data_IF_840921549577
#
_entry.id   IF_840921549577
#
_cell.length_a   1.000
_cell.length_b   1.000
_cell.length_c   1.000
_cell.angle_alpha   90.00
_cell.angle_beta   90.00
_cell.angle_gamma   90.00
#
_symmetry.space_group_name_H-M   'P 1'
#
loop_
_entity.id
_entity.type
_entity.pdbx_description
1 polymer ?
#
# COMPACT_ATOMS: atom_id res chain seq x y z
N UNK A 1 -13.21 -30.98 8.49
CA UNK A 1 -11.39 -30.95 8.17
C UNK A 1 -11.88 -29.69 7.55
N UNK A 2 -10.54 -28.46 8.10
CA UNK A 2 -10.50 -26.91 7.68
C UNK A 2 -10.10 -27.27 5.97
N UNK A 3 -10.23 -26.20 5.14
CA UNK A 3 -9.52 -26.49 3.56
C UNK A 3 -7.85 -26.33 4.01
N UNK A 4 -7.73 -25.57 4.61
CA UNK A 4 -5.98 -25.07 5.07
C UNK A 4 -5.23 -26.08 5.74
N UNK A 5 -6.27 -26.93 6.43
CA UNK A 5 -5.95 -28.29 7.40
C UNK A 5 -5.66 -29.19 5.95
N UNK A 6 -6.71 -29.62 5.60
CA UNK A 6 -6.19 -30.52 4.30
C UNK A 6 -5.25 -30.46 3.45
N UNK A 7 -4.66 -29.42 2.96
CA UNK A 7 -3.50 -28.99 2.22
C UNK A 7 -2.43 -29.08 2.60
N UNK A 8 -2.37 -28.77 4.18
CA UNK A 8 -1.06 -29.03 4.85
C UNK A 8 -0.81 -30.18 5.41
N UNK A 9 -1.47 -31.29 5.25
CA UNK A 9 -1.67 -32.25 5.30
C UNK A 9 -1.17 -33.33 4.65
N UNK A 10 -1.70 -32.74 3.25
CA UNK A 10 -1.33 -32.96 1.86
C UNK A 10 0.16 -32.57 1.61
N UNK A 11 0.64 -31.61 1.56
CA UNK A 11 2.01 -30.95 1.87
C UNK A 11 2.96 -31.72 2.88
N UNK A 12 2.26 -31.98 3.96
CA UNK A 12 3.55 -32.87 4.98
C UNK A 12 3.83 -34.37 3.98
N UNK A 13 2.79 -34.79 3.63
CA UNK A 13 2.90 -36.16 2.80
C UNK A 13 3.48 -36.36 1.25
N UNK A 14 3.54 -35.11 1.03
CA UNK A 14 4.30 -35.34 -0.55
C UNK A 14 5.51 -35.69 -0.96
N UNK A 15 6.09 -36.41 0.25
CA UNK A 15 7.44 -37.09 0.27
C UNK A 15 7.17 -37.88 -0.43
N UNK A 16 5.74 -38.32 -0.30
CA UNK A 16 5.36 -40.13 -0.43
C UNK A 16 4.50 -40.00 -1.68
N UNK A 17 3.93 -39.31 -2.63
CA UNK A 17 3.26 -39.55 -3.41
C UNK A 17 3.23 -38.22 -4.36
N UNK A 18 3.19 -37.88 -5.85
CA UNK A 18 2.84 -37.22 -7.18
C UNK A 18 2.62 -35.48 -7.14
N UNK A 19 2.87 -35.29 -8.15
CA UNK A 19 3.29 -33.70 -8.13
C UNK A 19 1.30 -32.42 -7.73
N UNK A 20 0.63 -33.15 -7.31
CA UNK A 20 -0.91 -32.69 -7.26
C UNK A 20 -0.81 -31.19 -6.53
N UNK A 21 -0.08 -30.90 -5.42
CA UNK A 21 0.08 -29.90 -5.16
C UNK A 21 1.70 -29.00 -4.74
N UNK A 22 2.42 -29.36 -5.93
CA UNK A 22 3.32 -28.63 -6.31
C UNK A 22 3.26 -26.82 -6.73
N UNK A 23 4.21 -26.37 -5.65
CA UNK A 23 3.87 -25.06 -5.56
C UNK A 23 2.93 -24.37 -5.18
N UNK A 24 2.38 -25.20 -4.34
CA UNK A 24 1.58 -24.43 -3.28
C UNK A 24 2.43 -24.31 -2.28
N UNK A 25 2.16 -22.81 -1.13
CA UNK A 25 2.90 -22.47 -0.27
C UNK A 25 2.12 -21.46 0.49
N UNK A 26 2.15 -22.15 1.95
CA UNK A 26 0.86 -21.71 3.11
C UNK A 26 2.20 -21.08 4.26
N UNK A 27 1.68 -19.54 4.05
CA UNK A 27 2.15 -18.78 4.81
C UNK A 27 1.26 -18.27 6.37
N UNK A 28 1.31 -18.50 7.48
CA UNK A 28 0.87 -17.88 8.53
C UNK A 28 1.43 -16.71 9.20
N UNK A 29 0.25 -15.57 9.40
CA UNK A 29 0.46 -14.92 10.90
C UNK A 29 -0.27 -14.93 11.41
N UNK A 30 0.15 -14.36 12.81
CA UNK A 30 -0.59 -14.83 13.94
C UNK A 30 -0.45 -13.01 14.93
N UNK A 31 -1.43 -12.74 15.29
CA UNK A 31 -1.87 -11.48 15.94
C UNK A 31 -2.14 -12.01 17.69
N UNK A 32 -1.67 -12.47 18.85
CA UNK A 32 -2.12 -13.03 19.68
C UNK A 32 -2.03 -14.82 19.77
N UNK A 33 -1.58 -15.32 20.49
CA UNK A 33 -1.38 -16.57 20.87
C UNK A 33 -2.96 -17.60 20.83
N UNK A 34 -2.65 -18.11 20.05
CA UNK A 34 -3.99 -19.31 20.06
C UNK A 34 -4.61 -20.14 21.04
N UNK A 35 -5.48 -20.02 21.78
CA UNK A 35 -6.11 -20.48 23.01
C UNK A 35 -5.86 -21.76 22.87
N UNK A 36 -5.67 -23.01 23.66
CA UNK A 36 -5.92 -24.62 23.78
C UNK A 36 -7.05 -24.93 23.66
N UNK A 37 -8.15 -23.94 23.74
CA UNK A 37 -10.08 -24.66 23.73
C UNK A 37 -10.33 -24.70 22.02
N UNK A 38 -8.86 -23.67 21.38
CA UNK A 38 -9.89 -23.51 19.88
C UNK A 38 -8.83 -24.24 18.62
N UNK A 39 -9.66 -25.39 18.32
CA UNK A 39 -9.02 -26.31 17.53
C UNK A 39 -8.76 -25.82 16.20
N UNK A 40 -9.12 -24.91 15.92
CA UNK A 40 -9.15 -24.33 14.48
C UNK A 40 -7.62 -23.30 14.17
N UNK A 41 -6.94 -22.65 15.11
CA UNK A 41 -6.40 -21.62 15.00
C UNK A 41 -4.78 -22.62 15.57
N UNK A 42 -4.87 -24.16 15.96
CA UNK A 42 -4.33 -24.80 16.52
C UNK A 42 -2.90 -25.14 15.76
N UNK A 43 -1.74 -25.05 16.10
CA UNK A 43 -0.24 -25.31 15.22
C UNK A 43 0.31 -26.32 16.36
N UNK A 44 1.15 -27.32 16.06
CA UNK A 44 1.90 -27.96 17.13
C UNK A 44 3.00 -27.14 17.58
N UNK A 45 2.58 -27.15 19.14
CA UNK A 45 3.77 -26.55 19.89
C UNK A 45 3.58 -25.12 20.30
N UNK A 46 2.37 -24.87 20.03
CA UNK A 46 2.34 -23.18 19.81
C UNK A 46 1.26 -22.82 20.77
N UNK A 47 0.42 -23.73 21.36
CA UNK A 47 -0.96 -23.81 22.18
C UNK A 47 -0.43 -23.18 23.55
N UNK A 48 -1.28 -22.31 24.16
CA UNK A 48 -1.38 -21.65 25.27
C UNK A 48 -2.31 -22.08 25.99
N UNK A 49 -2.13 -22.12 27.27
CA UNK A 49 -3.22 -21.96 27.94
C UNK A 49 -3.54 -20.33 28.58
N UNK A 50 -5.11 -19.94 27.88
CA UNK A 50 -5.29 -18.78 28.48
C UNK A 50 -4.46 -17.64 28.27
N UNK A 51 -4.24 -17.39 26.64
CA UNK A 51 -3.26 -16.34 26.11
C UNK A 51 -3.54 -15.26 26.50
N UNK A 52 -3.35 -14.15 26.33
CA UNK A 52 -3.26 -12.41 26.92
C UNK A 52 -3.55 -12.13 25.61
N UNK A 53 -4.81 -11.69 25.56
CA UNK A 53 -5.78 -10.85 24.35
C UNK A 53 -4.41 -9.48 23.80
N UNK A 54 -4.62 -9.43 22.73
CA UNK A 54 -3.75 -8.43 22.18
C UNK A 54 -4.51 -7.75 21.14
N UNK A 55 -3.95 -6.39 20.69
CA UNK A 55 -4.74 -5.48 19.47
C UNK A 55 -5.37 -6.02 18.58
N UNK A 56 -6.08 -6.12 18.12
CA UNK A 56 -6.48 -6.74 16.63
C UNK A 56 -6.88 -5.63 15.80
N UNK A 57 -8.13 -4.66 16.18
CA UNK A 57 -8.54 -3.53 15.64
C UNK A 57 -8.82 -2.12 16.55
N UNK A 58 -8.56 -1.14 15.91
CA UNK A 58 -8.41 0.52 16.46
C UNK A 58 -10.36 0.74 15.77
N UNK A 59 -11.75 0.51 16.49
CA UNK A 59 -12.88 0.70 15.87
C UNK A 59 -13.17 2.38 15.75
N UNK A 60 -12.33 2.68 16.65
CA UNK A 60 -12.84 4.58 16.89
C UNK A 60 -11.72 5.09 17.02
N UNK A 61 -11.29 6.21 16.88
CA UNK A 61 -10.04 6.86 17.05
C UNK A 61 -11.04 8.61 17.71
N UNK A 62 -10.61 9.17 18.71
CA UNK A 62 -11.16 10.53 19.08
C UNK A 62 -9.64 11.21 19.12
N UNK A 63 -9.82 12.70 18.39
CA UNK A 63 -8.84 13.53 18.31
C UNK A 63 -8.29 14.04 19.28
N UNK A 64 -7.21 14.08 19.94
CA UNK A 64 -6.49 14.25 21.26
C UNK A 64 -6.69 16.17 21.40
N UNK A 65 -7.10 16.84 20.20
CA UNK A 65 -7.61 18.13 20.65
C UNK A 65 -8.87 18.70 21.07
N UNK A 66 -10.29 17.25 21.01
CA UNK A 66 -10.74 17.17 21.57
C UNK A 66 -11.20 17.51 23.08
N UNK A 67 -9.92 17.33 24.09
CA UNK A 67 -9.74 17.21 25.04
C UNK A 67 -8.95 18.06 26.02
N UNK A 68 -8.78 19.30 24.67
CA UNK A 68 -8.53 20.63 25.36
C UNK A 68 -9.95 21.70 25.60
N UNK A 69 -9.89 22.19 26.81
CA UNK A 69 -11.14 23.08 26.54
C UNK A 69 -11.13 24.70 26.61
N UNK A 70 -9.69 25.01 25.94
CA UNK A 70 -9.36 26.54 25.41
C UNK A 70 -9.24 26.32 24.12
N UNK A 71 -10.48 26.71 23.14
CA UNK A 71 -10.89 27.17 22.17
C UNK A 71 -9.27 27.82 21.46
N UNK A 72 -8.30 28.52 21.89
CA UNK A 72 -7.59 29.03 21.32
C UNK A 72 -6.85 27.86 21.12
N UNK A 73 -6.21 27.30 22.36
CA UNK A 73 -5.32 26.36 22.24
C UNK A 73 -5.76 25.61 21.36
N UNK A 74 -7.29 24.55 21.50
CA UNK A 74 -7.52 23.71 21.02
C UNK A 74 -7.80 23.38 18.87
N UNK A 75 -7.82 24.90 18.91
CA UNK A 75 -7.72 25.28 16.97
C UNK A 75 -6.19 25.17 16.46
N UNK A 76 -5.46 25.61 17.74
CA UNK A 76 -3.84 25.96 17.00
C UNK A 76 -3.65 24.52 17.05
N UNK A 77 -3.70 23.21 17.86
CA UNK A 77 -3.61 21.75 18.43
C UNK A 77 -4.11 21.67 17.19
N UNK A 78 -5.15 21.49 16.49
CA UNK A 78 -5.93 21.13 15.34
C UNK A 78 -4.84 21.29 14.19
N UNK A 79 -4.42 22.82 14.30
CA UNK A 79 -3.25 23.76 12.92
C UNK A 79 -2.55 22.90 12.52
N UNK A 80 -2.06 22.44 13.76
CA UNK A 80 -0.48 21.64 13.78
C UNK A 80 -0.22 20.03 13.90
N UNK A 81 -1.40 19.55 14.24
CA UNK A 81 -1.96 18.26 13.98
C UNK A 81 -1.96 17.91 12.47
N UNK A 82 -2.52 18.67 11.61
CA UNK A 82 -3.29 18.56 10.27
C UNK A 82 -1.62 18.84 9.23
N UNK A 83 -0.80 19.81 10.00
CA UNK A 83 0.43 20.41 9.04
C UNK A 83 1.08 18.93 9.40
N UNK A 84 0.99 18.08 11.09
CA UNK A 84 2.07 17.14 10.93
C UNK A 84 1.83 16.06 10.04
N UNK A 85 0.03 16.09 9.95
CA UNK A 85 0.00 14.58 9.06
C UNK A 85 -0.07 14.90 7.72
N UNK A 86 -0.69 16.03 7.12
CA UNK A 86 -0.79 16.08 5.45
C UNK A 86 0.78 16.75 4.97
N UNK A 87 1.31 17.61 5.68
CA UNK A 87 2.33 18.77 5.25
C UNK A 87 3.90 18.87 5.81
N UNK A 88 3.74 17.27 6.47
CA UNK A 88 5.01 16.75 7.24
C UNK A 88 5.50 17.38 8.05
N UNK A 89 4.44 18.46 8.88
CA UNK A 89 5.40 19.52 9.76
C UNK A 89 5.88 20.70 8.92
N UNK A 90 6.23 20.72 8.11
CA UNK A 90 6.69 21.89 6.78
C UNK A 90 5.40 23.03 6.20
N UNK A 91 4.23 22.99 6.20
CA UNK A 91 3.62 23.78 6.56
C UNK A 91 2.07 23.80 6.79
N UNK A 92 1.22 24.98 6.14
CA UNK A 92 -0.04 24.98 7.13
C UNK A 92 -1.42 23.98 6.14
N UNK A 93 -2.40 23.28 6.42
CA UNK A 93 -3.13 23.25 6.00
C UNK A 93 -4.16 24.34 5.35
N UNK A 94 -4.75 24.27 4.30
CA UNK A 94 -5.37 25.86 4.21
C UNK A 94 -6.37 24.94 2.85
N UNK A 95 -8.03 24.89 3.25
CA UNK A 95 -8.54 23.74 2.25
C UNK A 95 -8.42 22.34 2.22
N UNK A 96 -8.03 22.31 1.02
CA UNK A 96 -7.38 20.74 1.08
C UNK A 96 -5.74 20.69 -0.05
N UNK A 97 -5.68 21.74 0.39
CA UNK A 97 -3.71 21.78 0.20
C UNK A 97 -3.27 22.17 1.41
N UNK A 98 -1.71 22.04 0.95
CA UNK A 98 -0.66 22.16 1.99
C UNK A 98 0.35 23.57 1.47
N UNK A 99 0.02 24.60 2.31
CA UNK A 99 0.88 25.73 1.97
C UNK A 99 2.37 25.41 2.50
N UNK A 100 3.32 25.26 1.65
CA UNK A 100 4.61 24.40 1.86
C UNK A 100 5.41 25.95 2.69
N UNK A 101 6.08 25.89 3.48
CA UNK A 101 7.11 26.57 3.92
C UNK A 101 8.56 26.80 3.43
N UNK A 102 9.10 28.06 3.16
CA UNK A 102 10.70 27.89 2.39
C UNK A 102 11.48 27.35 2.57
N UNK A 103 11.65 26.09 3.82
CA UNK A 103 12.32 25.25 4.01
C UNK A 103 11.91 23.96 3.75
N UNK A 104 10.90 23.83 2.88
CA UNK A 104 10.30 22.72 2.29
C UNK A 104 9.91 22.56 0.83
N UNK A 105 10.96 23.52 0.19
CA UNK A 105 11.05 23.48 -0.87
C UNK A 105 11.90 22.51 -2.04
N UNK A 106 11.81 21.73 -2.72
CA UNK A 106 12.82 20.71 -2.96
C UNK A 106 13.99 21.45 -3.61
N UNK A 107 14.76 20.79 -4.41
CA UNK A 107 16.31 21.18 -5.26
C UNK A 107 15.66 22.21 -6.09
N UNK A 108 14.83 21.43 -6.97
CA UNK A 108 13.98 22.05 -8.08
C UNK A 108 13.00 23.39 -8.41
N UNK A 109 13.18 23.81 -6.74
CA UNK A 109 12.35 24.97 -6.06
C UNK A 109 10.81 24.52 -6.17
N UNK A 110 10.45 23.42 -6.42
CA UNK A 110 8.89 23.14 -5.82
C UNK A 110 8.60 22.51 -4.15
N UNK A 111 7.21 23.10 -4.54
CA UNK A 111 6.87 22.77 -3.20
C UNK A 111 7.49 20.99 -2.48
N UNK A 112 7.97 20.48 -1.57
CA UNK A 112 7.91 19.30 -1.14
C UNK A 112 7.14 18.61 0.42
N UNK A 113 6.51 19.84 0.82
CA UNK A 113 6.12 19.16 2.21
C UNK A 113 4.98 18.12 2.35
N UNK A 114 4.28 17.85 1.10
CA UNK A 114 3.21 17.07 0.94
C UNK A 114 3.71 15.79 0.18
N UNK A 115 4.00 14.90 0.48
CA UNK A 115 5.10 13.56 0.16
C UNK A 115 4.10 12.70 -0.72
N UNK A 116 4.54 13.14 -2.40
CA UNK A 116 3.79 12.85 -3.25
C UNK A 116 4.43 10.66 -2.85
N UNK A 117 3.33 10.13 -3.15
CA UNK A 117 3.57 8.72 -3.55
C UNK A 117 4.12 8.29 -4.19
N UNK A 118 4.63 7.19 -4.92
CA UNK A 118 5.01 6.11 -5.70
C UNK A 118 3.38 5.27 -6.08
N UNK A 119 3.17 5.50 -7.65
CA UNK A 119 1.76 4.79 -7.48
C UNK A 119 3.03 3.23 -8.64
N UNK A 120 1.80 2.00 -8.09
CA UNK A 120 2.58 0.68 -8.00
C UNK A 120 1.70 0.04 -8.96
N UNK A 121 2.25 0.32 -10.49
CA UNK A 121 1.81 -0.21 -11.84
C UNK A 121 2.08 -1.92 -11.48
N UNK A 122 0.36 -2.33 -11.97
CA UNK A 122 0.24 -4.08 -11.61
C UNK A 122 -0.52 -4.67 -13.13
N UNK A 123 -0.71 -5.70 -13.10
CA UNK A 123 -1.51 -6.43 -13.97
C UNK A 123 -2.74 -6.55 -13.57
N UNK A 124 -3.67 -6.30 -14.26
CA UNK A 124 -5.19 -6.55 -13.68
C UNK A 124 -4.93 -7.72 -13.64
N UNK A 125 -5.78 -8.16 -12.48
CA UNK A 125 -6.25 -9.42 -11.63
C UNK A 125 -7.37 -10.23 -12.61
N UNK A 126 -7.46 -10.06 -12.95
CA UNK A 126 -8.83 -10.15 -13.86
C UNK A 126 -8.49 -10.59 -15.48
N UNK A 127 -7.68 -10.17 -15.70
CA UNK A 127 -7.49 -10.08 -17.47
C UNK A 127 -6.15 -10.42 -17.87
N UNK A 128 -5.87 -12.21 -17.44
CA UNK A 128 -4.29 -12.63 -17.57
C UNK A 128 -4.09 -12.47 -19.06
N UNK A 129 -2.64 -11.75 -19.55
CA UNK A 129 -2.11 -11.25 -20.23
C UNK A 129 -2.04 -12.61 -21.26
N UNK A 130 -2.32 -11.84 -22.70
CA UNK A 130 -1.79 -13.10 -23.87
C UNK A 130 -0.93 -12.73 -25.38
N UNK A 131 -0.63 -13.22 -26.53
CA UNK A 131 0.55 -12.68 -27.03
C UNK A 131 0.18 -11.53 -27.59
N UNK A 132 -1.00 -10.76 -27.56
CA UNK A 132 -1.18 -9.39 -28.21
C UNK A 132 -1.41 -8.22 -27.21
N UNK A 133 -2.11 -9.00 -26.21
CA UNK A 133 -2.47 -8.00 -25.09
C UNK A 133 -2.44 -8.12 -23.84
N UNK A 134 -2.04 -6.67 -23.12
CA UNK A 134 -1.45 -6.70 -21.50
C UNK A 134 -2.36 -5.75 -20.76
N UNK A 135 -3.09 -6.25 -19.94
CA UNK A 135 -3.73 -5.14 -18.79
C UNK A 135 -3.02 -4.76 -17.74
N UNK A 136 -3.09 -3.39 -17.62
CA UNK A 136 -2.50 -2.68 -16.07
C UNK A 136 -3.50 -2.06 -15.62
N UNK A 137 -3.37 -1.86 -14.56
CA UNK A 137 -4.01 -0.96 -13.17
C UNK A 137 -3.30 -0.69 -12.32
N UNK A 138 -3.75 0.53 -11.61
CA UNK A 138 -2.60 1.25 -10.82
C UNK A 138 -3.81 1.88 -10.28
N UNK A 139 -3.51 1.87 -8.35
CA UNK A 139 -4.67 3.00 -7.67
C UNK A 139 -4.22 4.48 -7.71
N UNK A 140 -4.69 5.43 -7.60
CA UNK A 140 -4.84 6.78 -7.53
C UNK A 140 -3.89 7.16 -6.53
N UNK A 141 -2.76 8.17 -6.64
CA UNK A 141 -2.61 8.17 -5.23
C UNK A 141 -2.22 9.67 -4.54
N UNK A 142 -3.19 10.49 -5.42
CA UNK A 142 -4.03 11.20 -4.94
C UNK A 142 -4.58 11.62 -3.23
N UNK A 143 -4.01 12.28 -2.19
CA UNK A 143 -4.31 12.36 -1.08
C UNK A 143 -6.09 13.19 -1.00
N UNK A 144 -6.56 13.09 -0.31
CA UNK A 144 -7.72 14.30 0.61
C UNK A 144 -7.20 15.25 0.92
N UNK A 145 -5.98 15.74 1.56
CA UNK A 145 -5.28 16.73 1.69
C UNK A 145 -4.29 16.77 1.12
N UNK A 146 -3.21 17.75 0.50
CA UNK A 146 -2.06 18.22 0.02
C UNK A 146 -1.65 17.89 -1.51
N UNK A 147 -0.86 17.75 -2.12
CA UNK A 147 -0.79 17.37 -3.48
C UNK A 147 -1.80 16.92 -4.19
N UNK A 148 -1.42 17.55 -5.82
CA UNK A 148 -2.40 17.01 -6.53
C UNK A 148 -1.94 16.27 -8.03
N UNK A 149 -2.31 15.71 -8.44
CA UNK A 149 -2.35 14.66 -9.47
C UNK A 149 -2.63 15.43 -10.50
N UNK A 150 -1.72 15.38 -11.49
CA UNK A 150 -1.57 16.56 -12.95
C UNK A 150 -1.92 15.14 -13.94
N UNK A 151 -1.15 14.56 -13.92
CA UNK A 151 -0.52 13.26 -14.88
C UNK A 151 -0.06 12.04 -14.36
N UNK A 152 -0.19 11.05 -15.19
CA UNK A 152 0.49 9.62 -14.89
C UNK A 152 1.23 9.43 -16.06
N UNK A 153 2.56 9.51 -15.98
CA UNK A 153 3.69 8.96 -17.56
C UNK A 153 3.86 7.55 -17.63
N UNK A 154 3.68 6.89 -18.46
CA UNK A 154 3.85 5.07 -18.71
C UNK A 154 4.86 5.10 -19.66
N UNK A 155 6.07 4.62 -19.19
CA UNK A 155 6.51 4.17 -20.63
C UNK A 155 6.93 2.59 -20.82
N UNK A 156 6.87 2.04 -22.09
CA UNK A 156 6.79 0.68 -22.13
C UNK A 156 7.99 0.83 -23.49
N UNK A 157 8.48 -0.01 -23.47
CA UNK A 157 9.60 -0.49 -24.52
C UNK A 157 9.52 -2.18 -24.38
N UNK A 158 9.68 -2.66 -25.81
CA UNK A 158 9.83 -4.14 -25.78
C UNK A 158 11.02 -4.16 -25.93
N UNK A 159 11.86 -5.36 -25.00
CA UNK A 159 12.96 -5.94 -25.07
C UNK A 159 13.59 -6.85 -25.73
N UNK A 160 13.93 -6.94 -27.37
CA UNK A 160 14.74 -7.73 -27.65
C UNK A 160 16.05 -8.58 -26.84
N UNK A 161 15.98 -9.93 -27.39
CA UNK A 161 17.23 -11.03 -26.49
C UNK A 161 18.58 -10.19 -27.16
N UNK A 162 19.53 -9.41 -26.27
CA UNK A 162 20.57 -8.69 -26.59
C UNK A 162 21.23 -9.26 -27.59
N UNK A 163 21.55 -9.04 -29.14
CA UNK A 163 22.74 -9.14 -29.97
C UNK A 163 23.66 -8.47 -29.50
N UNK A 164 24.89 -8.79 -28.48
CA UNK A 164 26.24 -8.50 -27.93
C UNK A 164 26.52 -6.92 -28.58
N UNK A 165 26.37 -6.82 -29.37
CA UNK A 165 26.38 -5.90 -30.72
C UNK A 165 25.78 -4.41 -31.34
N UNK A 166 24.77 -4.33 -30.94
CA UNK A 166 23.59 -3.08 -30.90
C UNK A 166 23.70 -2.79 -29.90
N UNK A 167 23.48 -1.62 -29.95
CA UNK A 167 22.76 -0.53 -28.74
C UNK A 167 21.61 0.30 -29.66
N UNK A 168 20.58 -0.61 -30.13
CA UNK A 168 19.62 0.26 -31.01
C UNK A 168 18.92 0.55 -29.66
N UNK A 169 19.14 2.16 -29.51
CA UNK A 169 18.71 3.33 -28.88
C UNK A 169 16.92 3.47 -29.53
N UNK A 170 16.36 2.64 -29.27
CA UNK A 170 15.07 2.79 -29.38
C UNK A 170 14.53 3.16 -27.82
N UNK A 171 13.91 4.56 -28.59
CA UNK A 171 13.55 5.20 -27.09
C UNK A 171 11.96 4.54 -27.06
N UNK A 172 11.80 4.17 -25.55
CA UNK A 172 10.54 4.00 -24.85
C UNK A 172 9.36 4.51 -25.27
N UNK A 173 8.33 4.28 -25.78
CA UNK A 173 7.02 4.47 -25.96
C UNK A 173 6.37 5.29 -24.69
N UNK A 174 6.36 6.77 -24.92
CA UNK A 174 6.04 7.62 -23.96
C UNK A 174 4.45 7.95 -23.88
N UNK A 175 3.44 7.19 -22.66
CA UNK A 175 2.24 7.77 -23.00
C UNK A 175 2.06 8.46 -21.80
N UNK A 176 0.92 9.53 -22.03
CA UNK A 176 0.54 10.42 -20.36
C UNK A 176 -1.18 10.03 -20.16
N UNK A 177 -1.35 10.22 -19.16
CA UNK A 177 -2.87 10.08 -19.01
C UNK A 177 -3.21 11.34 -17.67
N UNK A 178 -3.87 12.46 -18.48
CA UNK A 178 -4.29 13.71 -17.78
C UNK A 178 -5.01 13.49 -16.71
N UNK A 179 -4.89 13.37 -15.96
CA UNK A 179 -5.58 13.32 -15.02
C UNK A 179 -6.92 14.39 -14.42
N UNK A 180 -7.60 14.12 -15.87
CA UNK A 180 -8.91 14.53 -15.44
C UNK A 180 -10.10 14.48 -14.49
N UNK A 181 -9.98 15.41 -13.57
CA UNK A 181 -10.50 15.71 -12.38
C UNK A 181 -12.50 15.54 -13.29
N UNK A 182 -13.45 14.99 -12.66
CA UNK A 182 -14.78 15.05 -12.59
C UNK A 182 -14.41 16.24 -11.62
N UNK A 183 -15.19 17.54 -11.87
CA UNK A 183 -15.83 18.56 -11.41
C UNK A 183 -17.10 18.07 -11.40
N UNK A 184 -17.77 17.20 -9.94
CA UNK A 184 -18.84 17.74 -9.44
C UNK A 184 -19.38 19.20 -8.84
#
# INVERSE_FOLDING_TARGET
>A
VPFISYLSGLLKTQLLSDDLVAGVEIRCQEKGSCPAACHLCRQAGRETPSPTPVLLEVSRIVPLYSLVQDNVTKEAFKSATMSSYWCAGKGDVIENWCRCDLTALGKDGLPNCSPLRRPVLRLAPHLEPSSTMVALEWIDVEPLVGYKVSDYIIQHKISSPKNENSVINYSPSLLTFVHLRNTD
#
